data_IF_886530360268
#
_entry.id   IF_886530360268
#
_cell.length_a   1.000
_cell.length_b   1.000
_cell.length_c   1.000
_cell.angle_alpha   90.00
_cell.angle_beta   90.00
_cell.angle_gamma   90.00
#
_symmetry.space_group_name_H-M   'P 1'
#
loop_
_entity.id
_entity.type
_entity.pdbx_description
1 polymer ?
#
# COMPACT_ATOMS: atom_id res chain seq x y z
N UNK A 1 -2.29 7.17 9.86
CA UNK A 1 -3.58 6.21 9.92
C UNK A 1 -3.26 4.79 10.53
N UNK A 2 -3.56 4.16 11.74
CA UNK A 2 -3.56 2.53 11.85
C UNK A 2 -3.70 1.72 10.55
N UNK A 3 -3.38 0.39 10.89
CA UNK A 3 -4.04 -0.40 9.47
C UNK A 3 -5.12 -0.85 10.57
N UNK A 4 -6.50 -0.96 9.69
CA UNK A 4 -7.85 -1.11 10.45
C UNK A 4 -7.48 -2.84 9.87
N UNK A 5 -7.02 -3.55 9.03
CA UNK A 5 -7.38 -5.01 8.79
C UNK A 5 -6.06 -5.33 8.13
N UNK A 6 -5.29 -6.23 8.29
CA UNK A 6 -4.19 -6.80 7.99
C UNK A 6 -4.85 -8.97 7.59
N UNK A 7 -4.64 -9.10 6.46
CA UNK A 7 -4.91 -10.57 6.16
C UNK A 7 -3.74 -11.15 5.43
N UNK A 8 -3.15 -12.12 6.29
CA UNK A 8 -2.32 -12.77 5.22
C UNK A 8 -1.49 -13.87 6.07
N UNK A 9 -0.91 -14.67 5.73
CA UNK A 9 -0.04 -15.80 6.41
C UNK A 9 0.80 -15.64 6.98
N UNK A 10 1.82 -14.79 6.30
CA UNK A 10 3.37 -14.09 6.84
C UNK A 10 3.38 -12.68 7.23
N UNK A 11 3.13 -11.96 7.99
CA UNK A 11 3.33 -10.71 8.16
C UNK A 11 3.94 -9.95 10.15
N UNK A 12 4.75 -9.42 10.08
CA UNK A 12 5.37 -9.06 11.56
C UNK A 12 5.13 -7.90 11.72
N UNK A 13 3.59 -7.54 12.44
CA UNK A 13 3.31 -6.11 13.46
C UNK A 13 4.14 -5.93 14.21
N UNK A 14 5.71 -4.67 14.02
CA UNK A 14 6.88 -4.25 14.73
C UNK A 14 5.71 -2.39 14.45
N UNK A 15 4.84 -2.63 15.25
CA UNK A 15 5.05 -1.12 15.18
C UNK A 15 6.02 0.24 15.62
N UNK A 16 6.31 0.96 15.14
CA UNK A 16 5.19 1.16 13.57
C UNK A 16 5.55 0.66 12.64
N UNK A 17 6.15 -0.74 12.10
CA UNK A 17 6.34 -1.30 10.96
C UNK A 17 5.52 -2.58 10.80
N UNK A 18 5.44 -3.39 9.28
CA UNK A 18 5.14 -4.15 9.48
C UNK A 18 6.04 -5.10 8.39
N UNK A 19 7.14 -6.10 9.05
CA UNK A 19 7.82 -6.17 8.37
C UNK A 19 8.04 -7.94 7.84
N UNK A 20 8.27 -8.32 7.20
CA UNK A 20 8.19 -9.35 6.43
C UNK A 20 6.58 -10.03 5.67
N UNK A 21 6.37 -9.20 5.19
CA UNK A 21 4.59 -9.14 4.16
C UNK A 21 5.19 -9.93 2.81
N UNK A 22 4.89 -11.48 3.42
CA UNK A 22 5.09 -12.36 2.41
C UNK A 22 3.53 -12.81 1.71
N UNK A 23 3.62 -13.88 0.86
CA UNK A 23 2.46 -14.34 0.12
C UNK A 23 1.03 -13.70 1.17
N UNK A 24 0.01 -13.23 -0.13
CA UNK A 24 -1.39 -13.34 0.02
C UNK A 24 -1.68 -12.07 1.56
N UNK A 25 -0.66 -11.11 1.35
CA UNK A 25 -0.76 -10.20 2.44
C UNK A 25 -2.02 -9.09 1.69
N UNK A 26 -2.80 -8.55 2.18
CA UNK A 26 -3.64 -7.61 2.28
C UNK A 26 -3.78 -6.63 3.73
N UNK A 27 -3.17 -4.97 3.12
CA UNK A 27 -3.67 -4.31 4.09
C UNK A 27 -4.79 -3.35 3.68
N UNK A 28 -5.94 -3.32 4.47
CA UNK A 28 -7.00 -2.57 4.05
C UNK A 28 -7.24 -1.18 5.14
N UNK A 29 -7.32 -0.13 4.44
CA UNK A 29 -7.05 1.23 5.23
C UNK A 29 -8.77 1.74 4.97
N UNK A 30 -9.61 1.24 5.93
CA UNK A 30 -11.02 2.33 5.44
C UNK A 30 -11.42 3.42 5.99
N UNK A 31 -12.62 4.03 5.36
CA UNK A 31 -12.60 5.49 5.47
C UNK A 31 -11.85 6.63 5.22
N UNK A 32 -10.93 6.43 4.18
CA UNK A 32 -9.70 7.26 3.86
C UNK A 32 -10.85 8.21 2.91
N UNK A 33 -10.73 9.47 3.51
CA UNK A 33 -11.84 10.97 3.09
C UNK A 33 -10.36 12.02 2.26
N UNK A 34 -10.05 11.76 0.89
CA UNK A 34 -9.74 12.57 0.40
C UNK A 34 -10.04 13.85 -0.20
N UNK A 35 -11.33 14.19 0.39
CA UNK A 35 -12.09 15.32 0.08
C UNK A 35 -11.95 15.93 -2.08
N UNK A 36 -12.17 17.08 -1.75
CA UNK A 36 -12.74 17.44 -3.04
C UNK A 36 -11.03 17.99 -3.67
N UNK A 37 -9.84 18.37 -2.53
CA UNK A 37 -8.79 18.39 -3.34
C UNK A 37 -8.48 17.14 -4.16
N UNK A 38 -8.57 15.99 -3.71
CA UNK A 38 -8.60 14.70 -4.26
C UNK A 38 -6.80 14.20 -3.59
N UNK A 39 -6.39 13.31 -4.32
CA UNK A 39 -4.95 12.64 -4.57
C UNK A 39 -4.60 12.47 -5.69
N UNK A 40 -3.35 12.75 -5.88
CA UNK A 40 -2.56 11.94 -7.38
C UNK A 40 -1.26 11.47 -7.06
N UNK A 41 -0.60 11.52 -5.78
CA UNK A 41 0.05 10.67 -5.61
C UNK A 41 0.44 9.71 -4.58
N UNK A 42 0.62 9.13 -4.21
CA UNK A 42 1.46 7.77 -3.24
C UNK A 42 3.07 7.64 -3.53
N UNK A 43 3.34 7.83 -2.07
CA UNK A 43 4.85 7.52 -1.17
C UNK A 43 4.55 6.56 -0.21
N UNK A 44 5.23 5.68 -0.79
CA UNK A 44 5.51 4.16 -0.20
C UNK A 44 7.18 4.37 0.93
N UNK A 45 6.99 4.26 2.01
CA UNK A 45 8.01 4.02 2.45
C UNK A 45 8.39 2.33 3.06
N UNK A 46 9.14 1.30 2.29
CA UNK A 46 9.23 0.14 2.58
C UNK A 46 11.05 -0.25 2.04
N UNK A 47 11.07 -1.40 2.74
CA UNK A 47 11.93 -1.97 2.15
C UNK A 47 11.69 -3.35 1.36
N UNK A 48 12.20 -3.51 -0.05
CA UNK A 48 12.11 -5.18 -0.80
C UNK A 48 13.86 -5.34 -0.85
N UNK A 49 13.63 -6.74 -0.29
CA UNK A 49 14.86 -7.25 -0.67
C UNK A 49 14.37 -8.29 -2.33
N UNK A 50 13.67 -8.41 -2.81
CA UNK A 50 13.74 -8.79 -4.28
C UNK A 50 13.81 -7.78 -5.03
N UNK A 51 13.69 -8.05 -6.68
CA UNK A 51 14.21 -7.22 -7.28
C UNK A 51 13.38 -6.16 -7.88
N UNK A 52 12.30 -6.74 -7.72
CA UNK A 52 10.85 -6.06 -8.14
C UNK A 52 9.97 -6.78 -7.37
N UNK A 53 9.12 -6.14 -6.39
CA UNK A 53 7.50 -6.14 -5.65
C UNK A 53 6.76 -5.26 -6.08
N UNK A 54 5.51 -6.36 -6.83
CA UNK A 54 4.39 -5.44 -6.90
C UNK A 54 3.15 -4.79 -6.18
N UNK A 55 3.00 -3.92 -6.18
CA UNK A 55 1.95 -3.90 -5.07
C UNK A 55 0.29 -3.61 -5.51
N UNK A 56 -0.59 -4.09 -5.11
CA UNK A 56 -1.51 -3.71 -5.66
C UNK A 56 -2.47 -3.05 -4.94
N UNK A 57 -2.10 -1.42 -5.37
CA UNK A 57 -3.46 -0.85 -4.52
C UNK A 57 -4.67 -1.06 -4.93
N UNK A 58 -5.73 -0.86 -4.25
CA UNK A 58 -7.63 -1.11 -4.49
C UNK A 58 -7.93 -0.10 -3.91
N UNK A 59 -8.60 1.28 -5.28
CA UNK A 59 -9.15 2.37 -4.30
C UNK A 59 -10.94 1.47 -4.14
N UNK A 60 -11.63 1.57 -3.45
CA UNK A 60 -13.27 1.03 -3.32
C UNK A 60 -13.85 2.10 -3.04
N UNK A 61 -14.94 2.65 -3.52
CA UNK A 61 -15.80 3.16 -2.99
C UNK A 61 -17.22 2.51 -3.56
N UNK A 62 -18.11 3.28 -3.13
CA UNK A 62 -20.06 2.97 -2.77
C UNK A 62 -20.05 3.19 -4.65
N UNK A 63 -19.40 3.77 -5.25
CA UNK A 63 -19.53 4.32 -6.73
C UNK A 63 -18.26 3.56 -7.56
N UNK A 64 -17.21 3.19 -7.63
CA UNK A 64 -16.39 2.86 -8.05
C UNK A 64 -15.08 1.74 -7.20
N UNK A 65 -14.28 0.80 -8.39
CA UNK A 65 -13.35 0.33 -7.78
C UNK A 65 -12.24 0.28 -8.83
N UNK A 66 -11.24 0.86 -8.44
CA UNK A 66 -10.04 1.23 -9.44
C UNK A 66 -8.76 0.53 -8.74
N UNK A 67 -7.96 -0.30 -9.47
CA UNK A 67 -7.20 -0.92 -9.03
C UNK A 67 -5.75 -0.19 -9.45
N UNK A 68 -4.42 0.13 -9.15
CA UNK A 68 -3.23 0.87 -9.27
C UNK A 68 -2.23 -0.46 -9.22
N UNK A 69 -1.30 -0.32 -9.51
CA UNK A 69 0.15 -0.54 -9.48
C UNK A 69 0.85 0.02 -9.23
N UNK A 70 2.01 -0.12 -7.77
CA UNK A 70 3.08 0.59 -7.72
C UNK A 70 4.13 -0.69 -7.31
N UNK A 71 4.99 -0.28 -8.26
CA UNK A 71 6.37 -1.26 -8.32
C UNK A 71 7.48 -1.11 -7.35
N UNK A 72 7.44 -0.84 -6.99
CA UNK A 72 8.64 -1.54 -5.78
C UNK A 72 9.99 -2.21 -5.82
N UNK A 73 11.00 -1.18 -6.62
CA UNK A 73 12.25 -2.29 -6.84
C UNK A 73 12.86 -2.66 -5.78
N UNK A 74 13.94 -3.50 -6.04
CA UNK A 74 15.08 -3.90 -4.80
C UNK A 74 15.73 -2.57 -4.17
N UNK A 75 15.55 -2.57 -2.69
CA UNK A 75 16.09 -1.43 -2.10
C UNK A 75 17.18 -1.87 -1.09
N UNK A 76 18.48 -1.28 -0.95
CA UNK A 76 19.31 -2.32 0.34
C UNK A 76 19.11 -2.05 1.71
N UNK A 77 17.87 -0.95 2.46
CA UNK A 77 17.33 -0.24 3.30
C UNK A 77 16.12 0.23 3.19
N UNK A 78 15.57 0.60 4.12
CA UNK A 78 13.91 1.67 4.30
C UNK A 78 14.26 2.80 2.90
N UNK A 79 13.72 2.59 1.51
CA UNK A 79 13.11 3.73 1.16
C UNK A 79 11.97 4.42 0.70
N UNK A 80 12.10 5.80 0.27
CA UNK A 80 10.61 6.19 0.05
C UNK A 80 10.43 6.36 -1.75
N UNK A 81 9.66 4.90 -2.29
CA UNK A 81 8.98 5.43 -3.58
C UNK A 81 8.00 6.26 -3.84
N UNK A 82 7.41 6.78 -4.90
CA UNK A 82 6.56 7.88 -5.01
C UNK A 82 6.00 7.21 -6.21
N UNK A 83 4.61 7.02 -6.51
CA UNK A 83 3.64 6.70 -7.11
C UNK A 83 2.81 7.63 -8.11
N UNK A 84 2.49 8.07 -9.11
CA UNK A 84 1.52 8.64 -9.35
C UNK A 84 0.54 8.07 -10.20
N UNK A 85 -0.85 8.43 -9.94
CA UNK A 85 -1.70 8.04 -10.68
C UNK A 85 -3.24 8.84 -10.66
N UNK A 86 -4.36 8.42 -11.50
CA UNK A 86 -5.54 9.15 -11.70
C UNK A 86 -6.32 10.11 -10.25
N UNK A 87 -6.28 11.13 -10.72
CA UNK A 87 -7.19 11.80 -9.54
C UNK A 87 -8.03 11.40 -8.73
N UNK A 88 -8.20 11.11 -7.68
CA UNK A 88 -9.33 10.25 -6.77
C UNK A 88 -9.69 11.01 -5.96
N UNK A 89 -10.73 11.42 -5.39
CA UNK A 89 -11.38 12.61 -4.84
C UNK A 89 -12.67 11.67 -3.66
N UNK A 90 -12.62 12.26 -2.88
CA UNK A 90 -14.17 11.80 -1.98
C UNK A 90 -13.68 10.49 -1.25
N UNK A 91 -14.77 9.86 -0.48
CA UNK A 91 -13.97 8.26 0.32
C UNK A 91 -13.88 7.38 -0.39
N UNK A 92 -12.67 6.93 0.27
CA UNK A 92 -12.51 5.27 -0.27
C UNK A 92 -11.81 4.40 0.73
N UNK A 93 -12.21 3.22 0.52
CA UNK A 93 -11.16 1.50 1.37
C UNK A 93 -10.05 1.69 0.71
N UNK A 94 -9.27 1.69 1.23
CA UNK A 94 -7.89 1.44 0.24
C UNK A 94 -7.24 0.19 1.01
N UNK A 95 -6.77 -0.60 -0.04
CA UNK A 95 -6.09 -1.92 0.02
C UNK A 95 -4.81 -2.09 -0.64
N UNK A 96 -3.88 -2.17 -0.23
CA UNK A 96 -2.93 -2.56 -0.53
C UNK A 96 -2.66 -4.04 -0.23
N UNK A 97 -2.60 -4.75 -1.37
CA UNK A 97 -2.68 -6.40 -1.80
C UNK A 97 -1.09 -6.70 -2.34
N UNK A 98 -0.46 -7.65 -1.72
CA UNK A 98 0.61 -8.66 -1.59
C UNK A 98 0.55 -9.99 -2.75
N UNK A 99 0.58 -9.94 -3.56
CA UNK A 99 0.50 -11.26 -3.91
C UNK A 99 1.82 -12.45 -3.77
N UNK A 100 1.45 -13.65 -4.30
CA UNK A 100 2.27 -15.22 -3.64
C UNK A 100 3.79 -14.60 -4.51
N UNK A 101 5.10 -14.76 -3.88
CA UNK A 101 6.42 -14.02 -4.52
C UNK A 101 6.52 -12.88 -3.27
N UNK A 102 5.92 -12.65 -3.26
CA UNK A 102 5.87 -10.88 -2.73
C UNK A 102 6.87 -10.95 -1.59
N UNK A 103 7.77 -10.17 -0.87
CA UNK A 103 8.34 -9.80 -0.30
C UNK A 103 8.75 -8.49 0.86
N UNK A 104 8.39 -7.87 1.57
CA UNK A 104 8.15 -6.31 1.52
C UNK A 104 8.19 -6.13 3.00
N UNK A 105 8.58 -5.10 3.20
CA UNK A 105 8.22 -4.61 4.36
C UNK A 105 7.54 -3.42 4.60
N UNK A 106 6.96 -3.21 5.75
CA UNK A 106 6.25 -1.92 4.98
C UNK A 106 6.45 -0.82 6.28
N UNK A 107 6.91 0.17 6.19
CA UNK A 107 7.00 1.30 7.29
C UNK A 107 5.90 2.14 7.26
N UNK A 108 5.89 2.92 6.16
CA UNK A 108 4.44 4.27 5.52
C UNK A 108 4.28 4.43 4.86
N UNK A 109 2.74 4.80 4.34
CA UNK A 109 2.61 5.62 3.10
C UNK A 109 1.91 6.80 3.60
N UNK A 110 1.78 7.41 2.87
CA UNK A 110 1.38 8.92 2.29
C UNK A 110 0.68 9.24 0.88
N UNK A 111 -0.57 9.80 0.91
CA UNK A 111 -1.05 10.43 0.02
C UNK A 111 -1.39 11.51 -0.15
N UNK A 112 -1.10 12.24 -1.27
CA UNK A 112 -0.63 13.58 -1.72
C UNK A 112 -1.51 13.91 -2.85
#
# INVERSE_FOLDING_TARGET
TDCDLIYGDTFTKKAPRIEGIGNNVSLEFSEMDFGEQGITKLSICGHSPIEKNTIHVKFISEESNIEELAEFNFTNDYEVKEFEFSKKTGKYTVTFLFLPGSNFDFEWFQFE
#
